data_IF_810149820622
#
_entry.id   IF_810149820622
#
_cell.length_a   1.000
_cell.length_b   1.000
_cell.length_c   1.000
_cell.angle_alpha   90.00
_cell.angle_beta   90.00
_cell.angle_gamma   90.00
#
_symmetry.space_group_name_H-M   'P 1'
#
loop_
_entity.id
_entity.type
_entity.pdbx_description
1 polymer ?
#
# COMPACT_ATOMS: atom_id res chain seq x y z
N UNK A 1 -19.35 -8.82 15.53
CA UNK A 1 -17.72 -9.16 16.01
C UNK A 1 -17.14 -10.12 14.68
N UNK A 2 -16.04 -9.93 14.41
CA UNK A 2 -14.93 -10.54 13.36
C UNK A 2 -14.51 -11.71 13.96
N UNK A 3 -15.21 -12.71 14.53
CA UNK A 3 -14.23 -13.62 14.92
C UNK A 3 -13.01 -14.12 13.76
N UNK A 4 -11.88 -14.28 13.79
CA UNK A 4 -10.73 -14.92 13.21
C UNK A 4 -10.83 -16.63 13.96
N UNK A 5 -10.85 -17.79 13.50
CA UNK A 5 -10.91 -18.92 13.59
C UNK A 5 -10.05 -19.20 12.29
N UNK A 6 -8.65 -19.85 13.51
CA UNK A 6 -7.48 -20.02 12.92
C UNK A 6 -7.15 -22.15 13.18
N UNK A 7 -6.98 -22.89 12.04
CA UNK A 7 -7.27 -24.14 12.30
C UNK A 7 -5.85 -24.26 11.77
N UNK A 8 -4.35 -24.66 12.99
CA UNK A 8 -3.46 -24.77 12.58
C UNK A 8 -3.17 -26.48 12.04
N UNK A 9 -3.84 -26.80 10.86
CA UNK A 9 -3.26 -27.66 10.08
C UNK A 9 -3.13 -27.41 8.55
N UNK A 10 -2.25 -28.23 8.65
CA UNK A 10 -1.72 -27.96 7.15
C UNK A 10 -1.65 -29.32 5.87
N UNK A 11 -2.25 -29.72 5.16
CA UNK A 11 -2.46 -30.32 4.32
C UNK A 11 -1.31 -30.36 3.25
N UNK A 12 -0.36 -31.07 2.61
CA UNK A 12 0.39 -31.48 1.75
C UNK A 12 -0.21 -32.58 0.62
N UNK A 13 0.01 -31.70 -0.49
CA UNK A 13 0.02 -32.78 -1.82
C UNK A 13 0.87 -34.10 -2.12
N UNK A 14 1.85 -34.35 -0.93
CA UNK A 14 2.58 -35.47 -0.54
C UNK A 14 1.93 -36.30 0.45
N UNK A 15 0.53 -36.19 0.69
CA UNK A 15 -0.18 -37.20 1.36
C UNK A 15 -0.07 -37.60 3.07
N UNK A 16 0.60 -36.09 3.44
CA UNK A 16 0.70 -36.00 5.06
C UNK A 16 0.25 -34.88 5.45
N UNK A 17 -0.30 -34.40 6.73
CA UNK A 17 -1.03 -33.56 7.40
C UNK A 17 0.05 -32.68 8.21
N UNK A 18 -0.26 -31.78 8.65
CA UNK A 18 0.82 -30.83 10.17
C UNK A 18 -0.25 -30.58 10.48
N UNK A 19 -0.22 -31.26 12.03
CA UNK A 19 -1.22 -30.33 13.03
C UNK A 19 -0.33 -29.62 13.97
N UNK A 20 -0.19 -28.22 13.64
CA UNK A 20 0.78 -27.37 14.54
C UNK A 20 0.24 -26.95 16.11
N UNK A 21 0.20 -27.91 17.30
CA UNK A 21 -0.02 -27.78 18.00
C UNK A 21 0.27 -26.83 19.08
N UNK A 22 0.91 -25.67 18.95
CA UNK A 22 1.11 -24.57 19.66
C UNK A 22 0.52 -23.53 20.08
N UNK A 23 0.50 -22.88 21.57
CA UNK A 23 -0.35 -22.03 21.85
C UNK A 23 0.14 -20.48 22.13
N UNK A 24 0.95 -20.16 20.96
CA UNK A 24 1.50 -19.05 20.79
C UNK A 24 1.33 -18.40 19.36
N UNK A 25 1.13 -16.98 19.20
CA UNK A 25 1.00 -16.14 17.82
C UNK A 25 1.93 -16.78 16.79
N UNK A 26 1.57 -17.48 16.10
CA UNK A 26 2.94 -18.19 14.64
C UNK A 26 2.11 -17.61 13.55
N UNK A 27 3.42 -17.00 13.01
CA UNK A 27 3.16 -16.44 11.40
C UNK A 27 4.02 -17.44 10.85
N UNK A 28 2.80 -17.79 9.65
CA UNK A 28 3.11 -19.01 8.65
C UNK A 28 3.41 -18.21 7.16
N UNK A 29 4.57 -18.89 6.66
CA UNK A 29 4.70 -17.98 5.17
C UNK A 29 5.94 -17.20 5.39
N UNK A 30 6.69 -16.32 4.84
CA UNK A 30 7.51 -15.48 4.83
C UNK A 30 7.61 -14.32 5.85
N UNK A 31 8.39 -14.66 6.70
CA UNK A 31 7.76 -14.14 7.76
C UNK A 31 9.47 -12.57 8.08
N UNK A 32 9.79 -12.22 6.79
CA UNK A 32 10.28 -10.98 6.85
C UNK A 32 9.02 -9.85 6.73
N UNK A 33 9.77 -8.65 7.57
CA UNK A 33 8.48 -7.37 7.68
C UNK A 33 8.78 -6.96 5.86
N UNK A 34 8.16 -6.32 5.44
CA UNK A 34 7.86 -5.02 4.29
C UNK A 34 8.69 -4.18 4.39
N UNK A 35 9.76 -3.45 3.56
CA UNK A 35 10.57 -2.55 3.71
C UNK A 35 9.54 -1.32 3.07
N UNK A 36 9.56 -0.08 3.34
CA UNK A 36 9.71 1.02 2.86
C UNK A 36 9.56 1.34 1.40
N UNK A 37 8.81 1.97 0.44
CA UNK A 37 9.19 2.02 -1.30
C UNK A 37 10.59 2.81 -0.92
N UNK A 38 11.07 3.43 0.01
CA UNK A 38 12.67 3.99 -0.32
C UNK A 38 13.48 3.32 -0.25
N UNK A 39 13.08 1.98 -0.46
CA UNK A 39 14.51 0.83 -0.85
C UNK A 39 14.50 1.18 -2.75
N UNK A 40 13.47 1.33 -3.28
CA UNK A 40 13.40 1.76 -4.92
C UNK A 40 14.29 3.21 -4.50
N UNK A 41 14.82 3.75 -6.55
CA UNK A 41 14.69 4.34 -6.25
C UNK A 41 13.94 5.31 -6.98
N UNK A 42 12.99 6.33 -6.45
CA UNK A 42 11.65 6.94 -6.14
C UNK A 42 12.12 8.38 -7.16
N UNK A 43 11.47 8.73 -8.12
CA UNK A 43 11.11 9.72 -8.48
C UNK A 43 9.94 10.17 -9.23
N UNK A 44 9.89 11.82 -8.98
CA UNK A 44 8.19 12.65 -8.82
C UNK A 44 7.92 12.76 -9.85
N UNK A 45 7.19 13.48 -10.77
CA UNK A 45 6.60 13.58 -12.03
C UNK A 45 7.43 14.36 -12.89
N UNK A 46 8.55 15.26 -12.39
CA UNK A 46 9.48 16.23 -13.00
C UNK A 46 10.38 15.28 -13.03
N UNK A 47 10.55 14.07 -12.80
CA UNK A 47 11.96 13.22 -12.85
C UNK A 47 13.00 13.20 -11.49
N UNK A 48 12.75 14.26 -10.61
CA UNK A 48 13.13 14.76 -9.82
C UNK A 48 13.36 13.09 -8.50
N UNK A 49 14.80 12.63 -8.03
CA UNK A 49 14.65 12.03 -6.95
C UNK A 49 14.26 12.11 -5.83
N UNK A 50 13.79 11.05 -5.25
CA UNK A 50 13.82 11.50 -3.07
C UNK A 50 12.26 10.90 -3.20
N UNK A 51 11.28 10.93 -4.23
CA UNK A 51 9.95 10.56 -3.79
C UNK A 51 8.95 10.57 -4.53
N UNK A 52 7.46 10.14 -4.34
CA UNK A 52 6.73 10.64 -5.57
C UNK A 52 5.96 11.60 -5.29
N UNK A 53 5.02 12.20 -5.93
CA UNK A 53 4.06 13.51 -6.04
C UNK A 53 3.13 13.08 -5.74
N UNK A 54 2.93 13.46 -3.84
CA UNK A 54 1.39 13.56 -3.85
C UNK A 54 0.90 14.43 -4.14
N UNK A 55 -0.07 14.00 -4.49
CA UNK A 55 -1.33 15.09 -4.92
C UNK A 55 -2.60 15.14 -4.31
N UNK A 56 -3.24 15.60 -3.10
CA UNK A 56 -4.10 15.93 -2.75
C UNK A 56 -5.41 16.69 -3.20
N UNK A 57 -6.33 15.77 -3.18
CA UNK A 57 -7.52 16.85 -3.74
C UNK A 57 -8.78 16.93 -3.08
N UNK A 58 -9.24 18.00 -3.09
CA UNK A 58 -10.59 17.97 -2.03
C UNK A 58 -12.23 18.00 -2.65
N UNK A 59 -13.37 17.68 -1.96
CA UNK A 59 -13.99 17.35 -2.94
C UNK A 59 -14.42 16.14 -4.16
N UNK A 60 -12.99 15.29 -4.27
CA UNK A 60 -13.03 14.34 -4.74
C UNK A 60 -12.91 15.10 -6.35
N UNK A 61 -13.05 16.03 -6.29
CA UNK A 61 -12.45 17.06 -7.88
C UNK A 61 -10.98 17.07 -8.01
N UNK A 62 -10.40 16.48 -9.30
CA UNK A 62 -9.12 16.56 -9.49
C UNK A 62 -8.56 17.77 -10.11
N UNK A 63 -9.60 18.83 -9.93
CA UNK A 63 -9.25 19.86 -10.48
C UNK A 63 -8.88 20.82 -8.94
N UNK A 64 -9.30 20.30 -8.33
CA UNK A 64 -9.20 21.42 -6.66
C UNK A 64 -8.12 20.92 -5.46
N UNK A 65 -6.85 21.13 -6.10
CA UNK A 65 -5.77 20.77 -5.12
C UNK A 65 -5.03 21.30 -4.28
N UNK A 66 -5.76 20.87 -3.21
CA UNK A 66 -5.48 20.86 -1.84
C UNK A 66 -3.84 21.35 -1.73
N UNK A 67 -3.42 20.41 -2.04
CA UNK A 67 -1.55 20.70 -1.68
C UNK A 67 -1.24 19.31 -2.66
N UNK A 68 -0.07 19.44 -2.80
CA UNK A 68 0.82 19.17 -4.10
C UNK A 68 2.48 19.07 -3.22
N UNK A 69 3.04 17.68 -3.06
CA UNK A 69 4.47 17.71 -2.20
C UNK A 69 4.89 16.20 -2.87
N UNK A 70 6.29 16.60 -2.27
CA UNK A 70 7.13 14.76 -2.56
C UNK A 70 6.71 13.78 -1.38
N UNK A 71 6.52 12.75 -1.78
CA UNK A 71 6.60 11.74 -0.53
C UNK A 71 7.67 11.06 -0.89
N UNK A 72 8.36 10.51 0.15
CA UNK A 72 9.64 9.38 -0.16
C UNK A 72 8.82 7.84 0.40
N UNK A 73 7.58 7.78 1.06
CA UNK A 73 7.38 6.70 1.41
C UNK A 73 5.61 6.56 1.35
N UNK A 74 4.66 5.73 1.56
CA UNK A 74 3.49 5.86 1.67
C UNK A 74 3.22 5.00 2.61
N UNK A 75 3.01 5.64 4.24
CA UNK A 75 2.91 5.02 5.34
C UNK A 75 2.14 5.66 6.39
N UNK A 76 0.67 5.62 6.46
CA UNK A 76 -0.03 6.30 6.70
C UNK A 76 -1.19 5.15 7.50
N UNK A 77 -0.46 4.04 7.85
CA UNK A 77 -1.37 3.12 8.74
C UNK A 77 -1.69 2.87 9.90
N UNK A 78 -1.77 4.28 10.59
CA UNK A 78 -2.19 5.02 11.75
C UNK A 78 -2.59 6.48 11.98
N UNK A 79 -3.22 6.87 11.07
CA UNK A 79 -3.96 8.68 10.91
C UNK A 79 -3.90 9.31 12.69
N UNK A 80 -4.23 8.62 13.66
CA UNK A 80 -4.14 9.04 14.95
C UNK A 80 -2.78 9.07 15.27
N UNK A 81 -1.67 9.27 14.96
CA UNK A 81 -0.42 9.07 15.57
C UNK A 81 0.67 9.71 14.61
N UNK A 82 0.23 10.44 13.23
CA UNK A 82 0.79 10.46 12.62
C UNK A 82 0.79 11.86 12.21
N UNK A 83 2.42 12.73 12.17
CA UNK A 83 2.33 14.04 12.45
C UNK A 83 2.62 14.77 11.04
N UNK A 84 2.62 13.97 10.51
CA UNK A 84 3.84 14.25 8.73
C UNK A 84 1.55 14.35 7.62
N UNK A 85 0.99 13.74 7.97
CA UNK A 85 -0.18 14.51 7.12
C UNK A 85 -0.57 15.76 7.05
N UNK A 86 -1.37 16.02 5.87
CA UNK A 86 -1.40 17.79 5.82
C UNK A 86 -2.61 18.37 6.99
N UNK A 87 -1.79 19.07 6.77
CA UNK A 87 -3.19 19.92 8.48
C UNK A 87 -3.96 20.23 7.77
N UNK A 88 -5.05 19.56 8.39
CA UNK A 88 -6.80 19.84 8.04
C UNK A 88 -6.90 19.90 6.61
N UNK A 89 -6.38 18.52 6.19
CA UNK A 89 -7.15 18.45 4.52
C UNK A 89 -8.11 17.34 5.34
N UNK A 90 -9.16 17.43 4.40
CA UNK A 90 -10.49 16.88 4.75
C UNK A 90 -10.79 15.68 4.38
N UNK A 91 -10.98 14.50 5.52
CA UNK A 91 -11.07 13.39 4.45
C UNK A 91 -12.75 13.07 4.01
N UNK A 92 -13.71 13.53 3.91
CA UNK A 92 -15.05 13.08 3.29
C UNK A 92 -14.45 13.75 1.30
N UNK A 93 -14.77 13.30 0.81
CA UNK A 93 -14.92 13.79 -0.44
C UNK A 93 -13.61 14.18 -1.19
N UNK A 94 -12.67 13.33 -0.96
CA UNK A 94 -11.13 13.75 -1.18
C UNK A 94 -11.13 12.70 -1.51
N UNK A 95 -9.67 13.14 -2.03
CA UNK A 95 -8.52 11.46 -2.85
C UNK A 95 -7.30 11.88 -2.92
N UNK A 96 -6.37 11.43 -2.83
CA UNK A 96 -5.13 11.12 -2.54
C UNK A 96 -4.58 10.48 -3.84
N UNK A 97 -3.56 10.65 -4.90
CA UNK A 97 -2.83 10.38 -5.83
C UNK A 97 -1.16 10.06 -5.15
N UNK A 98 -0.68 9.30 -4.98
CA UNK A 98 0.76 9.01 -5.29
C UNK A 98 1.07 8.83 -7.00
N UNK A 99 1.93 9.54 -7.79
CA UNK A 99 2.29 9.24 -9.00
C UNK A 99 4.04 9.59 -9.26
N UNK A 100 4.47 9.17 -10.15
CA UNK A 100 5.67 8.88 -10.60
C UNK A 100 6.53 7.83 -10.88
N UNK A 101 7.36 7.37 -10.53
CA UNK A 101 8.35 6.30 -10.99
C UNK A 101 9.27 5.60 -9.55
N UNK A 102 8.96 4.30 -9.52
CA UNK A 102 10.37 3.37 -9.07
C UNK A 102 10.81 2.84 -9.68
N UNK A 103 12.07 2.73 -9.70
CA UNK A 103 13.46 1.97 -10.23
C UNK A 103 14.01 0.96 -9.17
N UNK A 104 13.86 -0.21 -9.46
CA UNK A 104 14.61 -1.29 -8.52
C UNK A 104 16.22 -1.34 -8.93
N UNK A 105 16.95 -1.16 -7.84
CA UNK A 105 18.20 -1.98 -7.70
C UNK A 105 18.60 -3.01 -8.24
N UNK A 106 17.51 -4.07 -7.88
CA UNK A 106 18.17 -5.57 -8.64
C UNK A 106 17.41 -5.80 -9.26
N UNK A 107 17.16 -6.91 -10.23
CA UNK A 107 16.22 -7.33 -11.17
C UNK A 107 15.55 -8.43 -10.14
N UNK A 108 14.45 -8.90 -10.35
CA UNK A 108 13.88 -10.09 -9.52
C UNK A 108 12.12 -9.92 -9.46
N UNK A 109 11.78 -10.83 -8.19
CA UNK A 109 9.98 -10.64 -7.94
C UNK A 109 10.58 -10.04 -6.65
N UNK A 110 9.70 -8.74 -6.72
CA UNK A 110 8.91 -8.22 -5.53
C UNK A 110 7.85 -8.30 -5.40
N UNK A 111 7.65 -8.49 -4.05
CA UNK A 111 6.15 -8.53 -3.27
C UNK A 111 6.06 -7.31 -2.34
N UNK A 112 5.37 -6.87 -2.87
CA UNK A 112 4.16 -6.19 -1.82
C UNK A 112 2.76 -5.58 -1.30
N UNK A 113 2.73 -5.36 -0.82
CA UNK A 113 2.00 -5.11 0.92
C UNK A 113 1.19 -3.53 0.90
N UNK A 114 -0.13 -3.67 0.19
CA UNK A 114 -0.89 -2.61 0.18
C UNK A 114 -1.71 -2.53 1.46
N UNK A 115 -1.76 -2.04 2.35
CA UNK A 115 -2.63 -1.88 3.65
C UNK A 115 -3.76 -0.77 3.50
N UNK A 116 -4.74 -0.95 3.58
CA UNK A 116 -5.84 0.01 3.48
C UNK A 116 -7.21 -0.30 4.11
N UNK A 117 -7.74 1.11 4.58
CA UNK A 117 -8.89 1.07 4.63
C UNK A 117 -9.47 2.30 3.28
N UNK A 118 -10.75 3.05 2.91
CA UNK A 118 -11.39 3.39 2.24
C UNK A 118 -11.16 3.23 0.95
N UNK A 119 -11.40 3.64 -0.20
CA UNK A 119 -11.16 3.21 -1.66
C UNK A 119 -9.80 3.19 -1.93
N UNK A 120 -8.97 2.44 -2.89
CA UNK A 120 -7.66 2.26 -3.13
C UNK A 120 -7.84 1.27 -4.99
N UNK A 121 -6.82 1.65 -5.42
CA UNK A 121 -6.39 1.07 -6.72
C UNK A 121 -5.01 1.41 -7.17
N UNK A 122 -3.98 0.57 -7.35
CA UNK A 122 -2.88 0.70 -7.51
C UNK A 122 -2.85 -0.04 -9.32
N UNK A 123 -1.98 0.92 -9.58
CA UNK A 123 -1.16 0.89 -11.13
C UNK A 123 0.38 0.78 -10.81
N UNK A 124 1.03 0.23 -11.74
CA UNK A 124 2.60 -0.14 -11.95
C UNK A 124 2.94 -0.50 -13.37
N UNK A 125 3.38 0.41 -14.06
CA UNK A 125 3.86 0.35 -15.81
C UNK A 125 2.22 0.32 -16.14
N UNK A 126 1.57 0.84 -15.92
CA UNK A 126 0.25 1.00 -16.02
C UNK A 126 -1.06 0.01 -16.59
N UNK A 127 -0.60 -1.26 -15.96
CA UNK A 127 -0.79 -2.45 -15.44
C UNK A 127 -1.83 -2.10 -14.11
N UNK A 128 -3.38 -2.57 -14.08
CA UNK A 128 -4.15 -2.61 -12.98
C UNK A 128 -3.72 -3.86 -12.20
N UNK A 129 -2.53 -3.42 -11.13
CA UNK A 129 -1.75 -4.57 -10.11
C UNK A 129 -2.83 -4.77 -9.12
N UNK A 130 -3.53 -3.31 -8.30
CA UNK A 130 -4.49 -4.07 -7.47
C UNK A 130 -5.99 -2.91 -7.69
N UNK A 131 -6.79 -3.83 -8.17
CA UNK A 131 -8.38 -3.64 -8.73
C UNK A 131 -8.87 -2.57 -7.51
N UNK A 132 -9.54 -1.88 -7.86
CA UNK A 132 -10.96 -0.87 -6.50
C UNK A 132 -10.89 -1.97 -5.76
N UNK A 133 -10.28 -1.85 -4.28
CA UNK A 133 -11.23 -2.42 -3.49
C UNK A 133 -11.21 -0.86 -2.42
N UNK A 134 -12.00 -1.84 -1.56
CA UNK A 134 -13.17 -0.67 -0.44
C UNK A 134 -13.04 -1.30 1.18
N UNK A 135 -12.48 -1.01 2.41
CA UNK A 135 -12.80 -1.49 3.38
C UNK A 135 -13.35 -0.16 4.53
N UNK A 136 -13.91 -0.58 5.64
CA UNK A 136 -13.77 0.45 6.63
C UNK A 136 -12.64 0.70 7.54
N UNK A 137 -12.56 1.41 7.85
CA UNK A 137 -11.51 1.66 9.24
C UNK A 137 -11.48 1.06 10.28
N UNK A 138 -12.92 0.54 10.98
CA UNK A 138 -13.01 -0.73 11.68
C UNK A 138 -12.68 -1.64 11.37
N UNK A 139 -12.32 -2.43 10.40
CA UNK A 139 -12.03 -3.30 9.49
C UNK A 139 -10.84 -3.64 8.31
N UNK A 140 -9.76 -2.22 8.35
CA UNK A 140 -9.05 -2.74 7.51
C UNK A 140 -8.24 -3.92 6.63
N UNK A 141 -8.06 -4.13 5.49
CA UNK A 141 -6.94 -5.00 5.05
C UNK A 141 -6.03 -4.74 4.46
N UNK A 142 -5.60 -5.90 4.30
CA UNK A 142 -3.96 -6.08 3.64
C UNK A 142 -4.29 -6.48 1.85
N UNK A 143 -3.85 -6.15 1.33
CA UNK A 143 -3.71 -7.00 -0.23
C UNK A 143 -2.51 -7.11 -0.83
N UNK A 144 -1.77 -8.39 -0.86
CA UNK A 144 -0.42 -8.87 -1.36
C UNK A 144 -0.79 -9.16 -2.70
N UNK A 145 0.42 -8.58 -3.68
CA UNK A 145 1.00 -8.95 -4.96
C UNK A 145 2.60 -9.15 -4.84
N UNK A 146 2.61 -9.91 -6.45
CA UNK A 146 4.30 -9.10 -6.53
C UNK A 146 4.36 -8.65 -8.45
N UNK A 147 5.37 -8.39 -8.60
CA UNK A 147 5.73 -8.14 -9.55
C UNK A 147 7.19 -8.22 -9.97
N UNK A 148 7.55 -9.00 -11.10
CA UNK A 148 8.38 -8.93 -11.44
C UNK A 148 9.21 -7.48 -12.08
N UNK A 149 10.89 -6.83 -11.84
CA UNK A 149 10.89 -5.96 -11.82
C UNK A 149 12.34 -6.30 -12.44
N UNK A 150 12.86 -4.78 -13.54
CA UNK A 150 14.08 -5.04 -13.74
C UNK A 150 14.91 -4.37 -13.31
N UNK A 151 16.07 -4.39 -12.75
CA UNK A 151 17.14 -3.27 -12.67
C UNK A 151 17.28 -1.74 -13.63
N UNK A 152 17.46 -0.91 -12.97
CA UNK A 152 17.22 0.00 -14.09
C UNK A 152 16.06 0.41 -14.54
N UNK A 153 15.12 -0.17 -14.70
CA UNK A 153 13.72 0.36 -15.96
C UNK A 153 13.02 0.88 -14.72
N UNK A 154 12.56 2.23 -15.09
CA UNK A 154 11.67 3.14 -14.27
C UNK A 154 10.57 2.43 -14.78
N UNK A 155 9.43 2.03 -13.82
CA UNK A 155 8.48 1.57 -13.90
C UNK A 155 7.39 2.41 -13.15
N UNK A 156 6.69 2.99 -14.04
CA UNK A 156 5.47 4.35 -13.72
C UNK A 156 4.40 3.75 -12.63
N UNK A 157 4.28 4.69 -11.60
CA UNK A 157 3.66 4.02 -10.12
C UNK A 157 2.21 5.26 -10.17
N UNK A 158 1.17 4.62 -10.13
CA UNK A 158 0.16 5.45 -9.60
C UNK A 158 -0.87 4.68 -8.65
N UNK A 159 -0.97 5.17 -7.50
CA UNK A 159 -1.58 4.45 -6.27
C UNK A 159 -2.73 5.71 -6.18
N UNK A 160 -3.89 5.22 -6.29
CA UNK A 160 -5.34 6.37 -6.02
C UNK A 160 -5.68 5.75 -4.43
N UNK A 161 -6.38 6.79 -3.28
CA UNK A 161 -6.68 6.17 -2.32
C UNK A 161 -8.17 7.50 -1.67
N UNK A 162 -9.17 7.04 -2.02
CA UNK A 162 -10.04 8.07 -1.27
C UNK A 162 -10.21 7.69 -0.11
N UNK A 163 -10.27 8.38 1.18
CA UNK A 163 -10.64 8.00 2.80
C UNK A 163 -12.00 8.45 2.79
N UNK A 164 -12.43 6.91 3.19
CA UNK A 164 -14.00 7.05 3.73
C UNK A 164 -14.23 8.20 5.29
N UNK A 165 -14.03 9.12 5.19
CA UNK A 165 -14.08 9.78 6.30
C UNK A 165 -12.86 9.58 7.19
N UNK A 166 -13.31 10.09 8.66
CA UNK A 166 -12.49 10.95 9.60
C UNK A 166 -10.96 9.76 9.88
N UNK A 167 -11.22 8.96 10.27
CA UNK A 167 -10.34 7.69 10.45
C UNK A 167 -10.22 6.97 9.15
N UNK A 168 -8.68 6.70 8.74
CA UNK A 168 -8.81 5.63 7.44
C UNK A 168 -7.20 5.63 7.49
N UNK A 169 -6.42 4.48 6.59
CA UNK A 169 -5.27 3.88 6.44
C UNK A 169 -5.18 3.70 4.99
N UNK A 170 -3.32 3.75 4.78
CA UNK A 170 -2.64 3.80 3.51
C UNK A 170 -1.29 3.44 3.95
N UNK A 171 -1.20 2.15 3.10
CA UNK A 171 0.56 2.20 2.81
C UNK A 171 0.68 1.16 1.92
N UNK A 172 2.22 1.62 1.67
CA UNK A 172 2.41 0.71 0.67
C UNK A 172 3.93 0.60 0.72
N UNK A 173 4.43 -1.07 1.01
CA UNK A 173 5.51 -1.44 1.40
C UNK A 173 5.42 -2.38 0.46
#
# INVERSE_FOLDING_TARGET
>A
YNTKVSVPFIVSSRNYGILWNNYSLTKFGDPRDYSQLDLFKLNDNNGEEGGLTATYYINSDTSKIFVQRKESSIDYENLTTIKNFPEKFPFYNSTITWTGTIEPEESGVYYFKLYYAGYTKLYIDNELVVPERWRTAWNPNTYKFNKNLEKGHKCSIMLEWNPDGGVSYIGLK
#
